data_IF_777224370668
#
_entry.id   IF_777224370668
#
_cell.length_a   1.000
_cell.length_b   1.000
_cell.length_c   1.000
_cell.angle_alpha   90.00
_cell.angle_beta   90.00
_cell.angle_gamma   90.00
#
_symmetry.space_group_name_H-M   'P 1'
#
loop_
_entity.id
_entity.type
_entity.pdbx_description
1 polymer ?
#
# COMPACT_ATOMS: atom_id res chain seq x y z
N UNK A 1 15.53 -10.87 -24.39
CA UNK A 1 16.51 -10.22 -25.10
C UNK A 1 17.64 -10.38 -24.11
N UNK A 2 19.02 -10.61 -24.57
CA UNK A 2 20.23 -11.52 -24.15
C UNK A 2 20.92 -10.09 -23.15
N UNK A 3 21.19 -10.85 -22.19
CA UNK A 3 22.26 -9.97 -20.97
C UNK A 3 23.19 -8.69 -21.40
N UNK A 4 23.71 -9.36 -22.83
CA UNK A 4 24.55 -8.47 -23.13
C UNK A 4 24.22 -7.15 -23.57
N UNK A 5 22.86 -7.01 -24.40
CA UNK A 5 22.25 -6.04 -24.88
C UNK A 5 21.95 -4.90 -23.75
N UNK A 6 21.67 -5.47 -22.55
CA UNK A 6 21.20 -4.73 -21.34
C UNK A 6 22.61 -3.61 -20.87
N UNK A 7 23.34 -4.43 -20.86
CA UNK A 7 24.73 -3.64 -19.76
C UNK A 7 25.24 -2.39 -20.98
N UNK A 8 25.07 -2.73 -22.28
CA UNK A 8 25.48 -1.46 -23.52
C UNK A 8 24.33 -0.49 -23.82
N UNK A 9 22.72 -0.71 -23.30
CA UNK A 9 21.72 0.12 -23.50
C UNK A 9 21.99 1.16 -22.17
N UNK A 10 22.48 0.71 -20.55
CA UNK A 10 22.26 1.32 -19.59
C UNK A 10 23.76 2.41 -19.72
N UNK A 11 24.66 1.82 -20.12
CA UNK A 11 26.18 2.67 -20.41
C UNK A 11 25.62 3.64 -21.54
N UNK A 12 25.39 3.76 -22.58
CA UNK A 12 25.04 4.81 -23.06
C UNK A 12 23.93 5.61 -22.60
N UNK A 13 22.84 5.25 -22.24
CA UNK A 13 21.56 5.82 -21.12
C UNK A 13 22.59 6.73 -20.20
N UNK A 14 23.42 6.18 -19.79
CA UNK A 14 23.85 6.80 -18.50
C UNK A 14 25.00 7.86 -19.08
N UNK A 15 25.57 7.57 -20.31
CA UNK A 15 26.53 8.83 -20.97
C UNK A 15 25.58 10.12 -21.87
N UNK A 16 24.24 9.56 -21.97
CA UNK A 16 23.09 10.80 -22.14
C UNK A 16 22.52 11.57 -21.41
N UNK A 17 22.56 11.16 -20.61
CA UNK A 17 21.86 11.94 -18.81
C UNK A 17 22.92 12.39 -18.47
N UNK A 18 24.39 12.39 -18.17
CA UNK A 18 25.32 13.43 -17.82
C UNK A 18 25.69 14.67 -19.08
N UNK A 19 24.82 14.76 -19.89
CA UNK A 19 25.19 15.91 -20.74
C UNK A 19 23.79 16.77 -20.66
N UNK A 20 22.66 16.13 -20.22
CA UNK A 20 21.56 17.09 -19.73
C UNK A 20 21.19 18.30 -18.54
N UNK A 21 20.67 19.08 -18.60
CA UNK A 21 20.37 20.39 -17.51
C UNK A 21 19.54 19.29 -16.32
N UNK A 22 20.14 19.95 -15.15
CA UNK A 22 19.30 19.40 -14.30
C UNK A 22 17.37 19.12 -13.99
N UNK A 23 16.86 20.20 -14.95
CA UNK A 23 15.46 19.95 -14.86
C UNK A 23 14.51 18.71 -15.33
N UNK A 24 15.71 18.28 -16.39
CA UNK A 24 15.27 17.04 -17.35
C UNK A 24 16.08 15.61 -16.42
N UNK A 25 16.55 15.96 -15.72
CA UNK A 25 17.30 14.51 -14.98
C UNK A 25 16.14 14.06 -14.56
N UNK A 26 14.94 15.24 -13.63
CA UNK A 26 14.32 14.37 -12.73
C UNK A 26 13.21 13.55 -13.51
N UNK A 27 12.69 13.98 -14.44
CA UNK A 27 11.44 13.83 -15.44
C UNK A 27 12.12 12.38 -16.43
N UNK A 28 13.03 12.28 -16.51
CA UNK A 28 13.93 10.65 -17.00
C UNK A 28 13.86 9.86 -16.63
N UNK A 29 14.48 10.53 -14.81
CA UNK A 29 14.93 9.16 -13.88
C UNK A 29 13.52 8.80 -13.60
N UNK A 30 12.68 9.26 -13.37
CA UNK A 30 11.07 8.39 -13.00
C UNK A 30 10.55 7.82 -13.98
N UNK A 31 11.13 8.18 -15.44
CA UNK A 31 10.54 7.44 -16.73
C UNK A 31 10.99 5.97 -16.78
N UNK A 32 12.69 6.52 -17.16
CA UNK A 32 13.04 5.48 -17.43
C UNK A 32 13.46 3.99 -16.22
N UNK A 33 13.86 4.59 -15.28
CA UNK A 33 13.58 3.41 -13.81
C UNK A 33 12.10 2.85 -13.73
N UNK A 34 11.33 3.57 -13.89
CA UNK A 34 9.80 3.24 -14.24
C UNK A 34 9.80 2.10 -15.18
N UNK A 35 10.31 2.22 -16.18
CA UNK A 35 10.38 1.57 -17.45
C UNK A 35 10.88 -0.05 -16.81
N UNK A 36 12.25 0.47 -16.66
CA UNK A 36 13.15 -1.23 -16.18
C UNK A 36 12.12 -1.82 -14.93
N UNK A 37 12.00 -1.44 -13.89
CA UNK A 37 10.87 -2.30 -12.81
C UNK A 37 9.51 -2.71 -13.51
N UNK A 38 8.76 -2.30 -14.39
CA UNK A 38 8.16 -3.14 -15.40
C UNK A 38 8.55 -4.30 -15.93
N UNK A 39 9.75 -3.89 -16.57
CA UNK A 39 10.23 -4.86 -17.07
C UNK A 39 10.49 -6.11 -16.28
N UNK A 40 11.13 -5.32 -15.44
CA UNK A 40 11.60 -7.08 -14.21
C UNK A 40 10.11 -7.63 -13.58
N UNK A 41 9.23 -6.85 -13.26
CA UNK A 41 7.77 -7.29 -13.18
C UNK A 41 6.82 -7.98 -13.81
N UNK A 42 7.80 -7.88 -15.41
CA UNK A 42 6.82 -8.81 -16.66
C UNK A 42 7.55 -10.30 -16.60
N UNK A 43 8.87 -11.04 -16.08
CA UNK A 43 9.51 -11.86 -15.62
C UNK A 43 9.25 -12.77 -15.09
N UNK A 44 8.90 -12.43 -13.82
CA UNK A 44 7.40 -13.36 -13.04
C UNK A 44 6.45 -13.97 -13.77
N UNK A 45 5.80 -15.24 -14.14
CA UNK A 45 4.69 -15.14 -14.85
C UNK A 45 3.93 -16.46 -13.82
N UNK A 46 2.72 -16.44 -14.15
CA UNK A 46 1.84 -17.59 -13.16
C UNK A 46 0.52 -17.31 -13.10
N UNK A 47 -0.68 -17.48 -13.46
CA UNK A 47 -1.86 -17.21 -13.02
C UNK A 47 -2.06 -17.60 -11.33
N UNK A 48 -3.27 -16.46 -10.56
CA UNK A 48 -3.60 -16.62 -9.56
C UNK A 48 -3.66 -15.89 -8.12
N UNK A 49 -4.25 -14.79 -7.67
CA UNK A 49 -4.01 -14.04 -6.75
C UNK A 49 -2.79 -13.17 -6.72
N UNK A 50 -3.34 -12.48 -7.69
CA UNK A 50 -2.09 -11.38 -7.57
C UNK A 50 -1.37 -10.42 -6.25
N UNK A 51 -1.05 -11.12 -5.86
CA UNK A 51 -0.33 -10.35 -4.35
C UNK A 51 0.29 -9.15 -5.09
N UNK A 52 0.06 -8.00 -4.42
CA UNK A 52 0.78 -6.72 -4.78
C UNK A 52 2.15 -5.95 -3.43
N UNK A 53 3.14 -6.58 -3.43
CA UNK A 53 4.31 -6.28 -2.58
C UNK A 53 5.12 -5.16 -3.40
N UNK A 54 5.18 -4.20 -2.44
CA UNK A 54 5.49 -2.67 -2.57
C UNK A 54 6.61 -2.76 -1.68
N UNK A 55 8.01 -3.08 -2.07
CA UNK A 55 9.09 -2.08 -1.70
C UNK A 55 9.58 -0.57 -1.53
N UNK A 56 8.32 -0.15 -2.55
CA UNK A 56 8.23 1.41 -2.91
C UNK A 56 7.54 1.89 -2.94
N UNK A 57 6.06 1.47 -2.17
CA UNK A 57 5.37 2.80 -2.09
C UNK A 57 5.21 4.24 -2.33
N UNK A 58 6.55 4.40 -1.61
CA UNK A 58 6.79 5.81 -1.71
C UNK A 58 7.80 6.29 -3.13
N UNK A 59 8.13 5.77 -4.11
CA UNK A 59 8.09 6.05 -5.39
C UNK A 59 7.59 5.35 -6.60
N UNK A 60 6.39 4.32 -6.17
CA UNK A 60 5.63 3.93 -7.10
C UNK A 60 4.04 4.59 -6.43
N UNK A 61 3.49 5.81 -7.42
CA UNK A 61 2.18 6.07 -7.20
C UNK A 61 1.91 5.04 -8.31
N UNK A 62 1.72 3.50 -7.84
CA UNK A 62 1.04 2.55 -8.27
C UNK A 62 -0.33 2.60 -8.08
N UNK A 63 -0.77 3.27 -7.03
CA UNK A 63 -1.95 3.48 -6.87
C UNK A 63 -2.50 4.80 -7.45
N UNK A 64 -1.63 5.66 -7.49
CA UNK A 64 -2.10 6.94 -8.41
C UNK A 64 -1.40 7.32 -9.85
N UNK A 65 -1.19 5.93 -10.36
CA UNK A 65 -0.79 6.17 -12.17
C UNK A 65 -1.02 5.22 -12.56
N UNK A 66 -1.93 3.71 -11.88
CA UNK A 66 -2.35 2.70 -12.57
C UNK A 66 -4.15 3.02 -12.84
N UNK A 67 -4.07 2.58 -13.84
CA UNK A 67 -5.73 2.12 -14.32
C UNK A 67 -6.67 1.55 -13.40
N UNK A 68 -8.02 1.79 -13.38
CA UNK A 68 -8.21 1.48 -12.38
C UNK A 68 -8.87 -0.13 -12.76
N UNK A 69 -8.37 -0.35 -13.95
CA UNK A 69 -8.92 -1.51 -14.21
C UNK A 69 -7.95 -3.29 -13.74
N UNK A 70 -6.61 -2.31 -13.70
CA UNK A 70 -5.99 -2.95 -13.18
C UNK A 70 -5.53 -3.36 -11.80
N UNK A 71 -6.50 -2.08 -10.81
CA UNK A 71 -5.96 -2.12 -9.43
C UNK A 71 -7.83 -3.14 -9.20
N UNK A 72 -8.80 -2.85 -9.32
CA UNK A 72 -9.93 -3.90 -9.57
C UNK A 72 -9.57 -5.38 -9.68
N UNK A 73 -7.89 -5.91 -10.78
CA UNK A 73 -7.69 -7.47 -9.73
C UNK A 73 -7.09 -7.50 -9.19
N UNK A 74 -6.26 -6.60 -7.73
CA UNK A 74 -5.82 -6.64 -6.86
C UNK A 74 -6.93 -7.53 -5.93
N UNK A 75 -6.81 -8.07 -5.52
CA UNK A 75 -7.07 -9.35 -3.42
C UNK A 75 -6.52 -9.24 -2.52
N UNK A 76 -5.00 -9.25 -3.02
CA UNK A 76 -4.04 -9.09 -1.63
C UNK A 76 -3.14 -7.81 -2.17
N UNK A 77 -2.88 -7.00 -0.70
CA UNK A 77 -2.43 -5.78 -1.24
C UNK A 77 -1.06 -5.66 0.51
N UNK A 78 0.32 -5.66 -0.14
CA UNK A 78 1.14 -6.08 1.27
C UNK A 78 1.99 -4.91 1.09
N UNK A 79 1.28 -3.58 1.86
CA UNK A 79 2.37 -2.47 1.70
C UNK A 79 3.49 -2.71 3.30
N UNK A 80 3.10 -3.41 3.93
CA UNK A 80 4.08 -3.31 5.13
C UNK A 80 5.55 -2.95 4.89
N UNK A 81 6.18 -2.24 6.16
CA UNK A 81 7.46 -1.72 6.06
C UNK A 81 7.70 -0.79 4.92
N UNK A 82 7.20 -0.37 4.63
CA UNK A 82 6.45 0.92 3.05
C UNK A 82 7.57 2.24 3.66
N UNK A 83 7.19 2.74 4.96
CA UNK A 83 7.77 4.08 5.87
C UNK A 83 6.12 4.77 5.48
N UNK A 84 4.90 4.12 5.16
CA UNK A 84 3.88 5.30 4.90
C UNK A 84 3.49 6.30 6.10
N UNK A 85 3.19 7.34 5.02
CA UNK A 85 2.20 8.49 5.80
C UNK A 85 0.90 8.38 5.74
N UNK A 86 0.54 8.22 4.56
CA UNK A 86 -1.01 7.91 4.26
C UNK A 86 -1.15 7.12 3.48
N UNK A 87 -2.63 5.99 3.67
CA UNK A 87 -2.85 5.54 2.23
C UNK A 87 -3.68 6.39 1.36
N UNK A 88 -3.21 6.09 0.38
CA UNK A 88 -3.82 7.16 -0.64
C UNK A 88 -5.40 6.61 -1.44
N UNK A 89 -5.95 7.65 -1.42
CA UNK A 89 -7.39 7.59 -1.88
C UNK A 89 -7.70 6.92 -3.36
N UNK A 90 -6.49 6.56 -4.10
CA UNK A 90 -7.02 5.65 -5.14
C UNK A 90 -7.06 3.76 -4.64
N UNK A 91 -6.69 3.51 -3.38
CA UNK A 91 -7.50 2.50 -2.74
C UNK A 91 -9.10 1.87 -3.11
N UNK A 92 -9.32 3.08 -3.49
CA UNK A 92 -11.01 2.82 -3.78
C UNK A 92 -11.17 1.61 -4.67
N UNK A 93 -10.00 1.69 -5.48
CA UNK A 93 -10.24 1.24 -6.84
C UNK A 93 -10.11 -0.47 -7.06
N UNK A 94 -8.95 -0.56 -5.52
CA UNK A 94 -9.23 -1.92 -5.42
C UNK A 94 -10.29 -2.57 -4.97
N UNK A 95 -11.68 -2.46 -5.84
CA UNK A 95 -12.70 -3.40 -5.82
C UNK A 95 -12.91 -5.15 -5.03
N UNK A 96 -12.10 -5.54 -5.47
CA UNK A 96 -11.87 -6.67 -5.24
C UNK A 96 -10.86 -7.30 -4.00
N UNK A 97 -10.50 -6.04 -3.45
CA UNK A 97 -9.22 -6.09 -2.18
C UNK A 97 -10.16 -6.94 -1.39
N UNK A 98 -9.25 -8.06 -0.63
CA UNK A 98 -10.17 -9.00 0.48
C UNK A 98 -8.74 -8.70 1.50
N UNK A 99 -7.80 -8.57 1.16
CA UNK A 99 -6.71 -8.22 2.26
C UNK A 99 -5.56 -7.90 2.11
N UNK A 100 -5.53 -6.80 3.20
CA UNK A 100 -4.58 -5.29 3.01
C UNK A 100 -3.45 -5.82 4.28
N UNK A 101 -2.53 -5.91 4.14
CA UNK A 101 -1.63 -5.35 5.10
C UNK A 101 -0.80 -3.92 5.05
N UNK A 102 -0.63 -3.18 6.20
CA UNK A 102 0.07 -1.70 6.15
C UNK A 102 0.66 -1.96 7.41
N UNK A 103 1.31 -2.94 7.88
CA UNK A 103 1.74 -2.91 8.77
C UNK A 103 3.19 -2.31 9.15
N UNK A 104 3.82 -2.01 10.47
CA UNK A 104 5.35 -1.22 10.46
C UNK A 104 5.52 -0.19 9.53
N UNK A 105 4.43 0.89 9.62
CA UNK A 105 4.29 2.15 8.94
C UNK A 105 4.23 2.79 10.38
N UNK A 106 4.95 2.88 10.95
CA UNK A 106 5.57 4.11 12.30
C UNK A 106 4.68 5.35 11.70
N UNK A 107 5.11 5.96 10.63
CA UNK A 107 4.50 7.45 10.13
C UNK A 107 2.97 7.47 9.27
N UNK A 108 2.36 6.55 9.53
CA UNK A 108 1.07 6.53 8.92
C UNK A 108 0.48 6.92 9.91
N UNK A 109 -0.50 7.98 9.87
CA UNK A 109 -1.47 8.74 10.56
C UNK A 109 -3.04 8.93 10.35
N UNK A 110 -3.40 8.39 9.11
CA UNK A 110 -5.12 7.68 9.07
C UNK A 110 -5.09 6.78 7.83
N UNK A 111 -6.17 6.36 7.61
CA UNK A 111 -6.73 5.97 6.55
C UNK A 111 -7.84 6.73 5.68
N UNK A 112 -8.12 6.70 4.54
CA UNK A 112 -9.01 7.44 3.84
C UNK A 112 -10.26 7.07 4.04
N UNK A 113 -11.34 8.12 3.64
CA UNK A 113 -12.76 7.46 4.10
C UNK A 113 -13.10 6.83 2.64
N UNK A 114 -12.31 6.61 1.51
CA UNK A 114 -12.23 5.97 0.21
C UNK A 114 -12.22 4.23 0.28
N UNK A 115 -11.45 3.89 1.85
CA UNK A 115 -11.43 2.85 1.84
C UNK A 115 -12.49 2.12 2.51
N UNK A 116 -13.70 2.58 2.71
CA UNK A 116 -14.89 2.10 2.74
C UNK A 116 -15.14 1.69 1.39
N UNK A 117 -14.93 2.32 0.37
CA UNK A 117 -15.37 1.64 -1.29
C UNK A 117 -14.81 0.39 -1.37
N UNK A 118 -13.74 -0.56 -0.36
CA UNK A 118 -13.27 -1.68 -0.32
C UNK A 118 -14.05 -2.91 0.24
N UNK A 119 -15.73 -3.07 -0.39
CA UNK A 119 -16.64 -3.82 0.45
C UNK A 119 -16.15 -5.41 0.76
N UNK A 120 -15.20 -5.64 -0.23
CA UNK A 120 -14.76 -7.39 -0.47
C UNK A 120 -13.43 -7.47 0.90
N UNK A 121 -12.99 -6.48 1.51
CA UNK A 121 -12.26 -6.43 2.59
C UNK A 121 -12.65 -7.17 3.82
N UNK A 122 -11.90 -7.93 4.09
CA UNK A 122 -12.07 -9.50 5.26
C UNK A 122 -11.58 -9.03 6.06
N UNK A 123 -9.92 -9.14 5.44
CA UNK A 123 -8.64 -9.01 6.76
C UNK A 123 -8.07 -7.58 6.72
N UNK A 124 -7.71 -7.18 7.30
CA UNK A 124 -6.85 -5.88 7.71
C UNK A 124 -5.64 -5.90 8.79
N UNK A 125 -4.61 -5.62 8.90
CA UNK A 125 -3.73 -6.08 9.45
C UNK A 125 -2.78 -4.40 9.51
N UNK A 126 -2.74 -3.92 10.58
CA UNK A 126 -1.95 -2.72 11.05
C UNK A 126 -1.15 -2.26 12.02
N UNK A 127 -0.55 -3.19 12.33
CA UNK A 127 0.18 -3.84 13.72
C UNK A 127 1.74 -2.93 13.43
N UNK A 128 2.13 -2.94 14.75
CA UNK A 128 3.35 -1.67 14.23
C UNK A 128 2.75 -0.45 13.99
N UNK A 129 1.89 0.12 13.56
CA UNK A 129 1.60 1.61 13.36
C UNK A 129 1.46 2.63 14.47
N UNK A 130 2.53 3.56 14.86
CA UNK A 130 2.40 4.13 16.32
C UNK A 130 1.90 5.49 15.75
N UNK A 131 1.71 6.07 14.71
CA UNK A 131 1.52 7.22 14.15
C UNK A 131 0.06 7.62 14.36
N UNK A 132 -0.74 6.33 14.44
CA UNK A 132 -1.96 6.17 14.35
C UNK A 132 -2.47 6.26 15.63
N UNK A 133 -3.34 7.23 16.41
CA UNK A 133 -3.16 6.96 18.58
C UNK A 133 -4.95 6.88 18.25
N UNK A 134 -6.12 6.91 17.62
CA UNK A 134 -7.61 6.23 17.70
C UNK A 134 -7.62 5.65 16.28
N UNK A 135 -8.76 4.44 16.57
CA UNK A 135 -9.04 3.99 15.98
C UNK A 135 -9.83 4.17 14.74
N UNK A 136 -9.80 3.90 13.37
CA UNK A 136 -10.13 4.79 12.10
C UNK A 136 -11.55 4.74 12.22
N UNK A 137 -12.33 5.58 12.18
CA UNK A 137 -13.55 5.37 12.26
C UNK A 137 -14.36 4.47 10.90
N UNK A 138 -13.82 5.01 9.91
CA UNK A 138 -13.96 3.96 8.43
C UNK A 138 -14.56 2.50 8.89
N UNK A 139 -13.65 1.96 9.81
CA UNK A 139 -13.49 0.97 9.87
C UNK A 139 -14.76 0.02 9.93
N UNK A 140 -15.56 0.93 11.09
CA UNK A 140 -17.22 0.68 11.55
C UNK A 140 -18.00 0.40 10.27
N UNK A 141 -17.70 1.32 9.10
CA UNK A 141 -18.85 1.41 7.97
C UNK A 141 -18.23 0.09 7.43
N UNK A 142 -17.69 -0.73 7.23
CA UNK A 142 -16.97 -1.73 6.65
C UNK A 142 -17.59 -2.69 7.44
N UNK A 143 -18.75 -3.41 6.09
CA UNK A 143 -19.11 -4.82 6.36
C UNK A 143 -18.63 -5.93 6.47
N UNK A 144 -17.67 -6.35 5.43
CA UNK A 144 -16.95 -7.34 5.41
C UNK A 144 -15.66 -8.01 6.58
N UNK A 145 -15.17 -7.17 7.14
CA UNK A 145 -14.16 -6.81 7.78
C UNK A 145 -14.29 -8.42 8.82
N UNK A 146 -13.73 -9.14 9.32
CA UNK A 146 -13.84 -10.79 10.26
C UNK A 146 -12.50 -10.56 10.88
N UNK A 147 -11.70 -10.03 10.41
CA UNK A 147 -10.10 -10.55 10.53
C UNK A 147 -9.54 -8.46 10.65
N UNK A 148 -9.71 -8.21 12.55
CA UNK A 148 -8.73 -7.06 12.20
C UNK A 148 -7.36 -6.84 13.21
N UNK A 149 -5.77 -7.06 12.57
CA UNK A 149 -5.18 -6.86 13.73
C UNK A 149 -4.38 -5.55 13.66
N UNK A 150 -4.57 -5.00 15.12
CA UNK A 150 -3.38 -3.66 15.40
C UNK A 150 -2.89 -3.76 16.55
N UNK A 151 -1.47 -4.59 16.62
CA UNK A 151 -0.93 -5.42 17.73
C UNK A 151 0.45 -3.81 17.84
N UNK A 152 0.92 -3.63 19.00
CA UNK A 152 2.08 -2.69 18.79
C UNK A 152 1.90 -1.75 18.07
N UNK A 153 0.71 -1.47 18.55
CA UNK A 153 0.98 0.76 17.93
C UNK A 153 0.88 1.20 19.02
N UNK A 154 0.06 2.39 19.19
CA UNK A 154 -0.06 3.53 20.29
C UNK A 154 -1.18 4.37 19.96
N UNK A 155 -2.36 3.59 20.09
CA UNK A 155 -3.75 3.71 20.25
C UNK A 155 -3.95 4.42 21.27
N UNK A 156 -4.69 5.09 21.88
CA UNK A 156 -4.90 5.81 23.29
C UNK A 156 -6.19 5.78 23.39
N UNK A 157 -7.21 5.85 21.72
CA UNK A 157 -8.79 6.13 21.97
C UNK A 157 -9.16 5.14 20.95
N UNK A 158 -10.09 4.13 21.65
CA UNK A 158 -11.54 3.37 20.87
C UNK A 158 -12.72 3.85 20.82
N UNK A 159 -13.10 3.98 19.59
CA UNK A 159 -14.93 4.44 19.57
C UNK A 159 -15.09 3.24 19.51
N UNK A 160 -16.53 2.77 20.05
CA UNK A 160 -16.97 1.69 19.50
C UNK A 160 -17.84 1.52 17.73
N UNK A 161 -18.28 2.55 17.65
CA UNK A 161 -18.87 2.90 16.35
C UNK A 161 -17.41 2.89 14.94
N UNK A 162 -16.13 2.37 15.80
CA UNK A 162 -14.87 2.32 15.05
C UNK A 162 -14.75 0.76 14.94
N UNK A 163 -15.29 0.35 15.54
CA UNK A 163 -15.25 -1.55 15.31
C UNK A 163 -15.70 -2.04 13.93
N UNK A 164 -15.83 -2.76 13.43
CA UNK A 164 -16.34 -3.23 12.46
C UNK A 164 -17.59 -4.00 12.92
N UNK A 165 -18.75 -4.18 11.91
CA UNK A 165 -19.90 -4.90 12.87
C UNK A 165 -19.85 -6.34 13.05
N UNK A 166 -18.98 -6.88 11.80
CA UNK A 166 -18.88 -8.45 11.66
C UNK A 166 -17.37 -8.88 12.17
N UNK A 167 -16.07 -7.80 12.72
CA UNK A 167 -15.34 -8.53 12.93
C UNK A 167 -15.40 -9.65 14.32
N UNK A 168 -14.36 -10.37 14.17
CA UNK A 168 -14.65 -11.88 14.74
C UNK A 168 -13.61 -12.07 15.81
N UNK A 169 -12.30 -11.64 14.73
CA UNK A 169 -10.98 -11.80 15.21
C UNK A 169 -10.89 -10.01 15.30
N UNK A 170 -10.63 -9.53 16.53
CA UNK A 170 -9.96 -8.45 17.16
C UNK A 170 -8.67 -8.59 17.76
N UNK A 171 -7.75 -7.67 17.37
CA UNK A 171 -6.46 -7.88 18.27
C UNK A 171 -5.78 -6.96 18.47
N UNK A 172 -5.86 -6.03 19.55
CA UNK A 172 -5.70 -4.28 20.17
C UNK A 172 -4.69 -5.12 21.06
N UNK A 173 -4.00 -6.13 21.07
CA UNK A 173 -3.22 -6.11 22.31
C UNK A 173 -1.71 -4.97 22.14
N UNK A 174 -1.08 -4.68 23.22
CA UNK A 174 0.47 -3.85 22.97
C UNK A 174 0.08 -2.61 22.51
N UNK A 175 -1.39 -2.07 22.88
CA UNK A 175 -1.70 -0.30 22.62
C UNK A 175 -1.63 0.06 23.88
N UNK A 176 -1.90 1.46 23.81
CA UNK A 176 -2.20 2.12 25.14
C UNK A 176 -3.42 3.05 25.62
N UNK A 177 -4.50 1.86 25.16
CA UNK A 177 -6.52 2.28 25.04
C UNK A 177 -6.41 2.74 26.63
N UNK A 178 -7.03 4.10 26.71
CA UNK A 178 -6.99 4.45 28.13
C UNK A 178 -8.67 5.01 27.99
N UNK A 179 -9.03 4.87 26.88
CA UNK A 179 -10.80 5.48 26.67
C UNK A 179 -11.32 4.62 25.81
N UNK A 180 -12.93 4.43 26.42
CA UNK A 180 -13.49 3.80 25.15
C UNK A 180 -14.62 4.56 25.70
N UNK A 181 -15.27 4.39 24.53
CA UNK A 181 -17.12 5.02 24.35
C UNK A 181 -18.32 3.89 24.06
#
# INVERSE_FOLDING_TARGET
LRPEYMYSFVQRLRLKMLRMHPPALSLLFVSVIGVIYLLLARIGGGSSSKLLRSSDYKRCGILENSSSLKLAKITELDLKDCDLKELSPAIQHCTNLRKLDVSNNPKLKAFPPELALCIKLDVLFSSGNTGIKILPSVLGTMPSITRLGWRSGSLTELHATAIPPNVVHLILTNNNIQAMD
#
